data_IF_504177455622
#
_entry.id   IF_504177455622
#
_cell.length_a   1.000
_cell.length_b   1.000
_cell.length_c   1.000
_cell.angle_alpha   90.00
_cell.angle_beta   90.00
_cell.angle_gamma   90.00
#
_symmetry.space_group_name_H-M   'P 1'
#
loop_
_entity.id
_entity.type
_entity.pdbx_description
1 polymer ?
#
# COMPACT_ATOMS: atom_id res chain seq x y z
N UNK A 1 -19.38 7.17 -13.92
CA UNK A 1 -17.44 7.75 -13.61
C UNK A 1 -17.14 9.24 -14.25
N UNK A 2 -17.30 9.96 -13.14
CA UNK A 2 -16.99 11.23 -13.39
C UNK A 2 -15.68 11.28 -14.30
N UNK A 3 -15.74 12.39 -14.95
CA UNK A 3 -14.30 12.54 -15.54
C UNK A 3 -12.60 12.36 -14.92
N UNK A 4 -12.14 11.65 -14.75
CA UNK A 4 -10.78 11.14 -14.40
C UNK A 4 -9.79 11.64 -15.40
N UNK A 5 -8.56 13.37 -15.02
CA UNK A 5 -7.49 13.44 -16.02
C UNK A 5 -6.98 12.02 -15.83
N UNK A 6 -6.02 11.82 -17.08
CA UNK A 6 -4.95 10.40 -16.87
C UNK A 6 -3.85 11.85 -15.89
N UNK A 7 -3.51 10.58 -14.71
CA UNK A 7 -2.53 10.69 -13.69
C UNK A 7 -1.05 10.19 -14.65
N UNK A 8 0.07 10.80 -13.96
CA UNK A 8 1.48 10.50 -14.45
C UNK A 8 1.97 9.53 -14.63
N UNK A 9 1.48 8.27 -13.08
CA UNK A 9 1.85 7.49 -12.95
C UNK A 9 3.16 7.03 -12.99
N UNK A 10 3.22 7.95 -11.36
CA UNK A 10 4.36 8.03 -10.67
C UNK A 10 5.15 6.84 -10.16
N UNK A 11 6.80 6.24 -10.18
CA UNK A 11 7.36 5.27 -9.73
C UNK A 11 7.17 4.60 -8.20
N UNK A 12 7.04 3.42 -8.12
CA UNK A 12 6.84 3.03 -6.35
C UNK A 12 8.52 2.96 -6.05
N UNK A 13 8.14 3.68 -5.07
CA UNK A 13 9.60 3.46 -3.74
C UNK A 13 9.62 2.49 -3.49
N UNK A 14 10.46 1.92 -2.90
CA UNK A 14 11.10 0.43 -2.85
C UNK A 14 11.96 0.56 -1.26
N UNK A 15 11.58 -0.88 -0.52
CA UNK A 15 12.30 -1.06 0.31
C UNK A 15 13.70 -0.65 0.88
N UNK A 16 13.59 -0.35 2.26
CA UNK A 16 14.68 0.64 2.35
C UNK A 16 15.10 2.13 2.18
N UNK A 17 13.79 2.71 1.02
CA UNK A 17 13.96 3.98 1.07
C UNK A 17 13.40 4.62 2.24
N UNK A 18 13.54 5.97 3.33
CA UNK A 18 13.30 6.52 4.18
C UNK A 18 12.01 7.16 4.49
N UNK A 19 11.30 7.26 2.93
CA UNK A 19 9.86 7.44 2.91
C UNK A 19 8.26 6.58 3.30
N UNK A 20 8.95 5.51 3.41
CA UNK A 20 8.60 4.47 3.54
C UNK A 20 8.61 4.12 5.05
N UNK A 21 9.53 4.70 6.05
CA UNK A 21 9.45 4.70 7.43
C UNK A 21 8.54 6.10 8.28
N UNK A 22 8.50 7.00 7.07
CA UNK A 22 8.48 8.25 7.89
C UNK A 22 6.61 8.61 7.68
N UNK A 23 6.47 9.10 8.83
CA UNK A 23 4.78 8.91 9.14
C UNK A 23 4.09 10.20 7.97
N UNK A 24 3.07 9.70 7.24
CA UNK A 24 2.62 10.87 6.81
C UNK A 24 1.61 11.92 7.47
N UNK A 25 1.52 12.63 6.80
CA UNK A 25 1.40 14.25 7.47
C UNK A 25 0.06 14.20 7.18
N UNK A 26 -0.76 14.75 8.13
CA UNK A 26 -2.43 15.21 8.31
C UNK A 26 -2.47 15.91 6.84
N UNK A 27 -3.67 15.99 5.84
CA UNK A 27 -3.73 16.95 4.60
C UNK A 27 -4.98 17.65 5.06
N UNK A 28 -4.50 19.14 5.03
CA UNK A 28 -5.33 20.35 5.68
C UNK A 28 -5.90 20.78 4.57
N UNK A 29 -5.49 20.67 2.69
CA UNK A 29 -6.10 21.46 2.04
C UNK A 29 -6.66 20.61 1.30
N UNK A 30 -7.54 20.83 0.66
CA UNK A 30 -8.47 20.07 -0.04
C UNK A 30 -8.63 20.69 -1.68
N UNK A 31 -7.55 20.71 -2.40
CA UNK A 31 -7.67 21.02 -3.65
C UNK A 31 -7.41 20.54 -4.77
N UNK A 32 -7.22 20.73 -6.23
CA UNK A 32 -7.29 20.61 -7.22
C UNK A 32 -5.30 19.52 -7.30
N UNK A 33 -4.19 19.50 -6.13
CA UNK A 33 -3.18 18.66 -5.86
C UNK A 33 -3.58 17.43 -5.34
N UNK A 34 -4.61 17.90 -4.63
CA UNK A 34 -5.07 16.81 -3.56
C UNK A 34 -5.53 15.46 -4.78
N UNK A 35 -6.63 16.44 -5.81
CA UNK A 35 -7.41 15.49 -6.31
C UNK A 35 -6.16 14.77 -7.55
N UNK A 36 -5.11 15.37 -7.88
CA UNK A 36 -4.20 14.86 -9.02
C UNK A 36 -3.51 13.69 -8.49
N UNK A 37 -3.36 14.13 -6.74
CA UNK A 37 -2.44 12.69 -5.94
C UNK A 37 -3.10 11.54 -6.41
N UNK A 38 -4.46 11.67 -5.99
CA UNK A 38 -5.22 10.71 -5.86
C UNK A 38 -5.05 9.68 -7.17
N UNK A 39 -5.82 10.70 -8.61
CA UNK A 39 -5.47 10.19 -9.69
C UNK A 39 -4.21 9.59 -9.73
N UNK A 40 -2.97 10.18 -9.46
CA UNK A 40 -1.85 9.41 -9.38
C UNK A 40 -1.30 8.07 -8.80
N UNK A 41 -1.98 7.89 -7.84
CA UNK A 41 -1.48 6.70 -6.83
C UNK A 41 -2.88 5.65 -7.29
N UNK A 42 -4.01 6.16 -8.24
CA UNK A 42 -4.60 5.34 -8.72
C UNK A 42 -3.90 4.49 -10.15
N UNK A 43 -3.54 5.73 -11.31
CA UNK A 43 -2.92 5.18 -12.18
C UNK A 43 -1.61 4.40 -11.93
N UNK A 44 -1.23 4.46 -10.93
CA UNK A 44 0.11 4.04 -10.27
C UNK A 44 0.07 2.02 -9.93
N UNK A 45 -1.07 2.14 -9.12
CA UNK A 45 -1.83 1.08 -8.53
C UNK A 45 -2.68 0.25 -9.79
N UNK A 46 -2.89 0.60 -10.94
CA UNK A 46 -3.75 0.11 -12.04
C UNK A 46 -2.47 -0.39 -13.12
N UNK A 47 -1.14 0.52 -12.90
CA UNK A 47 0.06 0.05 -13.72
C UNK A 47 0.33 -1.43 -13.70
N UNK A 48 0.11 -2.07 -12.64
CA UNK A 48 0.23 -3.12 -11.54
C UNK A 48 -0.61 -4.28 -11.31
N UNK A 49 -0.67 -5.34 -12.49
CA UNK A 49 -1.38 -6.42 -12.22
C UNK A 49 -2.02 -6.58 -10.90
N UNK A 50 -1.19 -6.72 -9.67
CA UNK A 50 -1.18 -7.01 -8.30
C UNK A 50 -2.14 -6.29 -7.34
N UNK A 51 -1.96 -4.93 -8.09
CA UNK A 51 -2.08 -3.91 -7.17
C UNK A 51 -3.61 -4.20 -6.63
N UNK A 52 -3.94 -3.61 -5.56
CA UNK A 52 -5.39 -3.88 -4.66
C UNK A 52 -5.22 -2.74 -3.91
N UNK A 53 -4.32 -1.71 -3.58
CA UNK A 53 -3.94 -0.76 -2.73
C UNK A 53 -2.88 0.27 -2.60
N UNK A 54 -3.08 1.67 -2.43
CA UNK A 54 -1.94 1.57 -2.93
C UNK A 54 -1.84 3.48 -1.93
N UNK A 55 -0.49 3.37 -0.76
CA UNK A 55 -0.53 4.42 -0.07
C UNK A 55 0.24 5.91 -0.61
N UNK A 56 0.34 7.01 -0.30
CA UNK A 56 1.09 8.08 -1.16
C UNK A 56 2.19 8.24 -1.11
N UNK A 57 2.92 7.32 0.11
CA UNK A 57 4.33 7.38 0.31
C UNK A 57 5.21 6.40 -0.29
N UNK A 58 4.29 5.14 -0.77
CA UNK A 58 4.55 3.89 -1.62
C UNK A 58 5.02 5.08 -3.04
N UNK A 59 4.29 6.14 -3.43
CA UNK A 59 4.96 7.27 -4.51
C UNK A 59 6.07 8.44 -3.95
N UNK A 60 6.42 8.39 -3.21
CA UNK A 60 7.34 9.54 -2.56
C UNK A 60 6.20 10.79 -2.02
N UNK A 61 5.30 10.53 -1.33
CA UNK A 61 4.10 11.72 -1.04
C UNK A 61 4.09 11.19 -0.01
N UNK A 62 4.35 12.34 1.13
CA UNK A 62 3.78 11.99 2.59
C UNK A 62 2.98 12.49 3.25
N UNK A 63 1.55 12.93 2.33
CA UNK A 63 0.38 13.23 2.19
C UNK A 63 -0.32 11.86 2.87
N UNK A 64 -1.07 12.50 3.75
CA UNK A 64 -2.11 10.82 4.46
C UNK A 64 -3.28 10.81 3.45
N UNK A 65 -2.85 9.94 2.62
CA UNK A 65 -3.70 9.51 1.52
C UNK A 65 -3.66 8.07 1.40
N UNK A 66 -4.61 7.25 0.59
CA UNK A 66 -4.61 6.02 0.15
C UNK A 66 -5.43 5.53 -1.06
N UNK A 67 -5.26 5.16 -1.89
CA UNK A 67 -6.82 4.22 -2.63
C UNK A 67 -6.60 3.02 -2.67
N UNK A 68 -7.53 2.30 -3.02
CA UNK A 68 -8.11 1.35 -2.88
C UNK A 68 -8.76 0.54 -3.68
N UNK A 69 -8.74 -0.70 -4.69
CA UNK A 69 -9.97 -1.37 -5.13
C UNK A 69 -9.38 -3.10 -4.87
N UNK A 70 -10.36 -3.34 -4.36
CA UNK A 70 -10.39 -4.87 -3.93
C UNK A 70 -11.25 -5.33 -5.30
N UNK A 71 -12.51 -5.06 -6.10
CA UNK A 71 -13.34 -5.64 -7.03
C UNK A 71 -14.25 -5.88 -5.62
N UNK A 72 -15.71 -6.60 -6.87
CA UNK A 72 -16.91 -6.13 -6.31
C UNK A 72 -17.41 -5.19 -5.73
N UNK A 73 -17.09 -4.32 -6.70
CA UNK A 73 -17.61 -2.42 -6.20
C UNK A 73 -16.63 -1.94 -4.87
N UNK A 74 -15.93 -2.97 -4.29
CA UNK A 74 -14.80 -2.25 -3.43
C UNK A 74 -13.86 -1.10 -3.32
N UNK A 75 -14.31 -0.14 -4.39
CA UNK A 75 -13.17 0.88 -4.67
C UNK A 75 -13.46 1.80 -4.27
N UNK A 76 -12.19 2.60 -3.94
CA UNK A 76 -12.32 4.34 -3.00
C UNK A 76 -10.94 4.34 -2.44
N UNK A 77 -11.13 5.78 -2.05
CA UNK A 77 -9.90 6.38 -1.28
C UNK A 77 -10.04 7.25 -0.31
N UNK A 78 -9.21 7.07 0.84
CA UNK A 78 -9.56 8.31 2.06
C UNK A 78 -8.16 9.28 2.46
N UNK A 79 -8.69 10.38 2.28
CA UNK A 79 -7.93 11.32 2.51
C UNK A 79 -7.71 11.21 4.55
N UNK A 80 -6.89 11.40 4.86
CA UNK A 80 -6.79 11.49 6.41
C UNK A 80 -7.20 10.30 6.80
N UNK A 81 -7.07 9.03 6.84
CA UNK A 81 -7.45 7.64 7.16
C UNK A 81 -7.64 7.30 8.35
N UNK A 82 -8.38 7.05 9.58
CA UNK A 82 -8.56 6.22 10.53
C UNK A 82 -8.57 4.58 10.50
N UNK A 83 -8.08 3.43 10.63
CA UNK A 83 -8.94 2.27 10.63
C UNK A 83 -9.03 2.02 11.85
N UNK A 84 -10.03 1.31 11.93
CA UNK A 84 -11.19 0.87 13.11
C UNK A 84 -11.42 -0.91 12.72
N UNK A 85 -10.87 -1.27 14.06
CA UNK A 85 -10.68 -3.02 13.82
C UNK A 85 -12.16 -3.28 14.67
N UNK A 86 -13.46 -4.12 13.44
CA UNK A 86 -14.62 -4.62 14.51
C UNK A 86 -14.26 -5.83 14.81
N UNK A 87 -14.57 -5.93 15.97
CA UNK A 87 -14.94 -7.69 16.43
C UNK A 87 -13.53 -8.10 16.81
N UNK A 88 -12.92 -9.46 16.90
CA UNK A 88 -12.10 -10.09 17.70
C UNK A 88 -11.85 -11.52 16.82
N UNK A 89 -12.53 -10.89 15.58
CA UNK A 89 -12.02 -12.29 14.47
C UNK A 89 -10.43 -11.93 14.11
N UNK A 90 -10.08 -12.71 13.38
CA UNK A 90 -8.59 -12.68 13.02
C UNK A 90 -8.64 -13.47 11.54
N UNK A 91 -8.05 -12.92 10.74
CA UNK A 91 -7.51 -14.06 9.52
C UNK A 91 -5.73 -13.77 9.67
N UNK A 92 -5.52 -15.03 8.72
CA UNK A 92 -4.69 -15.48 8.23
C UNK A 92 -4.55 -15.82 6.84
N UNK A 93 -3.13 -14.96 6.22
CA UNK A 93 -3.50 -14.61 4.76
C UNK A 93 -2.25 -14.39 4.03
N UNK A 94 -1.87 -14.45 2.92
CA UNK A 94 -0.56 -14.49 2.12
C UNK A 94 -0.48 -12.72 2.03
N UNK A 95 0.48 -12.43 2.84
CA UNK A 95 0.39 -10.36 2.05
C UNK A 95 1.58 -10.38 1.38
N UNK A 96 1.45 -9.62 0.84
CA UNK A 96 2.68 -8.70 -0.12
C UNK A 96 2.47 -7.07 -0.39
N UNK A 97 3.42 -6.69 -0.77
CA UNK A 97 3.83 -5.30 -1.00
C UNK A 97 4.12 -4.94 -2.28
N UNK A 98 3.71 -3.44 -2.79
CA UNK A 98 4.22 -3.47 -4.19
C UNK A 98 5.56 -2.42 -3.75
N UNK A 99 5.68 -2.01 -2.74
CA UNK A 99 7.16 -1.11 -2.23
C UNK A 99 8.27 -2.56 -1.42
N UNK A 100 7.62 -3.66 -1.77
CA UNK A 100 8.66 -4.91 -1.16
C UNK A 100 8.79 -6.23 -2.47
N UNK A 101 8.77 -5.68 -3.01
CA UNK A 101 8.89 -6.49 -4.64
C UNK A 101 9.61 -8.09 -4.50
N UNK A 102 8.43 -9.42 -5.15
CA UNK A 102 8.88 -10.16 -4.92
C UNK A 102 8.72 -11.54 -3.70
N UNK A 103 7.92 -10.76 -2.28
CA UNK A 103 7.86 -11.23 -1.36
C UNK A 103 6.61 -11.21 -0.71
N UNK A 104 6.13 -12.55 -0.16
CA UNK A 104 4.93 -12.52 0.46
C UNK A 104 5.03 -13.24 1.69
N UNK A 105 4.52 -12.91 2.34
CA UNK A 105 4.35 -13.53 3.99
C UNK A 105 3.15 -13.81 4.92
N UNK A 106 2.44 -15.02 4.98
CA UNK A 106 1.39 -14.92 5.86
C UNK A 106 1.22 -13.97 7.02
N UNK A 107 0.52 -13.08 7.03
CA UNK A 107 0.12 -12.15 8.54
C UNK A 107 -1.10 -11.89 8.30
N UNK A 108 -0.99 -11.88 10.21
CA UNK A 108 -2.21 -12.00 10.66
C UNK A 108 -2.76 -10.32 10.99
N UNK A 109 -3.73 -10.78 10.57
CA UNK A 109 -5.08 -9.27 10.48
C UNK A 109 -6.14 -9.32 10.56
N UNK A 110 -6.84 -8.27 11.17
CA UNK A 110 -8.26 -8.32 11.94
C UNK A 110 -9.42 -8.66 10.78
N UNK A 111 -10.27 -9.60 10.88
CA UNK A 111 -11.00 -9.96 10.05
C UNK A 111 -12.16 -8.77 9.02
N UNK A 112 -12.19 -8.27 10.06
CA UNK A 112 -12.93 -7.08 9.47
C UNK A 112 -12.35 -5.92 10.33
N UNK A 113 -12.54 -4.89 9.38
CA UNK A 113 -12.22 -3.52 9.67
C UNK A 113 -13.01 -2.00 9.20
N UNK A 114 -12.92 -1.07 9.20
CA UNK A 114 -13.56 0.05 9.50
C UNK A 114 -12.78 1.01 9.05
N UNK A 115 -12.83 1.87 7.86
CA UNK A 115 -12.02 2.98 7.71
C UNK A 115 -12.87 4.38 7.42
N UNK A 116 -12.30 5.12 8.19
CA UNK A 116 -13.02 6.68 8.02
C UNK A 116 -12.01 7.61 7.54
N UNK A 117 -12.51 8.65 7.03
CA UNK A 117 -11.73 10.04 6.06
C UNK A 117 -12.58 10.88 5.60
N UNK A 118 -11.91 11.30 4.91
CA UNK A 118 -12.72 12.82 4.04
C UNK A 118 -12.15 12.47 2.41
N UNK A 119 -12.87 12.68 1.40
CA UNK A 119 -12.82 12.75 0.01
C UNK A 119 -12.08 13.67 -0.51
N UNK A 120 -12.16 14.04 -1.32
CA UNK A 120 -10.82 15.17 -2.23
C UNK A 120 -11.65 16.51 -2.15
N UNK A 121 -13.04 16.18 -1.61
CA UNK A 121 -13.94 18.21 -1.29
C UNK A 121 -13.57 17.64 0.40
N UNK A 122 -13.38 17.46 1.07
CA UNK A 122 -13.37 17.45 2.35
C UNK A 122 -14.82 16.94 3.35
N UNK A 123 -15.57 16.07 2.36
CA UNK A 123 -16.81 15.51 2.94
C UNK A 123 -16.43 14.14 3.78
N UNK A 124 -17.14 13.62 4.67
CA UNK A 124 -16.52 12.57 5.63
C UNK A 124 -16.87 11.71 4.39
N UNK A 125 -16.24 10.20 4.13
CA UNK A 125 -16.04 9.12 3.51
C UNK A 125 -16.25 7.61 4.80
N UNK A 126 -16.50 6.46 4.48
CA UNK A 126 -16.53 5.74 5.62
C UNK A 126 -16.84 4.57 4.93
N UNK A 127 -16.25 3.47 4.41
CA UNK A 127 -15.75 2.36 4.24
C UNK A 127 -15.49 1.20 5.33
N UNK A 128 -16.09 -0.41 5.45
CA UNK A 128 -16.15 -1.48 6.23
C UNK A 128 -16.29 -2.21 5.29
N UNK A 129 -15.03 -3.84 5.76
CA UNK A 129 -15.36 -4.44 4.85
C UNK A 129 -14.29 -5.43 5.62
N UNK A 130 -14.74 -6.67 4.98
CA UNK A 130 -13.92 -8.21 5.51
C UNK A 130 -12.67 -8.58 4.73
N UNK A 131 -12.23 -9.41 5.26
CA UNK A 131 -11.41 -10.30 4.44
C UNK A 131 -10.22 -9.50 3.73
N UNK A 132 -10.23 -9.84 2.24
CA UNK A 132 -9.21 -8.63 1.72
C UNK A 132 -9.60 -7.13 1.53
N UNK A 133 -10.45 -6.74 2.26
CA UNK A 133 -10.64 -5.31 2.17
C UNK A 133 -10.53 -4.83 2.99
N UNK A 134 -10.54 -5.75 4.03
CA UNK A 134 -10.11 -5.33 5.64
C UNK A 134 -8.66 -5.36 6.01
N UNK A 135 -7.99 -6.39 5.23
CA UNK A 135 -6.40 -6.37 5.27
C UNK A 135 -6.01 -5.21 4.24
N UNK A 136 -6.71 -4.34 3.39
CA UNK A 136 -6.12 -3.79 2.24
C UNK A 136 -6.35 -2.44 3.47
N UNK A 137 -7.14 -2.13 4.21
CA UNK A 137 -7.33 -1.01 5.10
C UNK A 137 -6.42 -1.18 5.72
N UNK A 138 -6.25 -2.17 6.93
CA UNK A 138 -5.03 -2.09 7.86
C UNK A 138 -3.48 -1.94 7.23
N UNK A 139 -3.15 -2.81 6.03
CA UNK A 139 -2.05 -2.60 5.32
C UNK A 139 -1.81 -1.10 4.62
N UNK A 140 -2.60 -0.47 4.47
CA UNK A 140 -2.65 0.79 3.78
C UNK A 140 -2.76 2.04 4.78
N UNK A 141 -2.44 1.71 6.01
CA UNK A 141 -2.83 2.71 7.15
C UNK A 141 -1.81 2.36 7.97
N UNK A 142 -0.85 1.34 8.10
CA UNK A 142 0.23 0.78 8.16
C UNK A 142 1.32 1.94 7.92
N UNK A 143 1.15 1.65 5.99
CA UNK A 143 1.98 2.70 5.36
C UNK A 143 1.91 4.26 5.44
N UNK A 144 0.79 4.48 6.01
CA UNK A 144 0.58 5.59 6.24
C UNK A 144 1.39 6.17 7.52
N UNK A 145 1.47 5.25 8.59
CA UNK A 145 2.21 5.54 9.27
C UNK A 145 3.72 5.14 9.37
N UNK A 146 4.54 4.96 8.47
CA UNK A 146 5.51 4.57 8.48
C UNK A 146 6.14 3.07 8.53
N UNK A 147 4.77 2.10 8.81
CA UNK A 147 5.13 0.43 9.02
C UNK A 147 5.00 0.00 7.78
N UNK A 148 5.78 -1.13 7.51
CA UNK A 148 5.42 -2.08 6.30
C UNK A 148 4.99 -2.97 6.87
N UNK A 149 4.43 -4.22 6.00
CA UNK A 149 3.65 -5.40 6.60
C UNK A 149 4.67 -6.45 7.28
N UNK A 150 6.31 -6.40 6.81
CA UNK A 150 6.96 -7.28 7.90
C UNK A 150 7.33 -6.97 8.59
N UNK A 151 7.21 -5.55 9.07
CA UNK A 151 7.33 -5.20 10.45
C UNK A 151 6.50 -5.59 11.53
N UNK A 152 5.53 -6.44 10.98
CA UNK A 152 4.67 -6.98 11.68
C UNK A 152 5.21 -8.32 11.94
N UNK A 153 6.40 -8.97 11.78
CA UNK A 153 7.11 -10.11 11.71
C UNK A 153 8.55 -9.89 12.49
N UNK A 154 8.61 -9.30 13.72
CA UNK A 154 10.18 -9.15 14.01
C UNK A 154 10.79 -10.26 14.32
N UNK A 155 10.44 -11.57 14.48
CA UNK A 155 11.62 -12.25 14.11
C UNK A 155 11.81 -13.11 12.88
N UNK A 156 10.80 -12.47 11.82
CA UNK A 156 11.36 -12.79 10.65
C UNK A 156 12.53 -11.69 10.20
N UNK A 157 12.07 -11.04 10.19
CA UNK A 157 12.93 -9.26 9.64
C UNK A 157 13.83 -9.85 9.33
N UNK A 158 14.98 -10.02 10.53
CA UNK A 158 16.20 -10.26 10.07
C UNK A 158 16.54 -11.51 8.69
N UNK A 159 16.10 -11.99 8.58
CA UNK A 159 15.85 -13.18 7.34
C UNK A 159 15.37 -12.42 6.15
N UNK A 160 14.08 -11.86 5.88
CA UNK A 160 14.12 -10.77 4.92
C UNK A 160 14.84 -10.32 4.58
N UNK A 161 15.34 -9.48 5.67
CA UNK A 161 16.13 -8.43 5.08
C UNK A 161 17.39 -8.89 4.63
N UNK A 162 17.99 -10.13 4.62
CA UNK A 162 18.72 -10.70 4.16
C UNK A 162 18.56 -11.12 2.75
N UNK A 163 17.06 -11.69 2.64
CA UNK A 163 16.63 -11.67 1.32
C UNK A 163 16.61 -11.44 0.45
N UNK A 164 15.95 -9.97 0.78
CA UNK A 164 15.38 -8.53 -0.02
C UNK A 164 17.21 -8.33 -0.41
N UNK A 165 18.34 -7.97 0.41
CA UNK A 165 19.57 -8.06 0.02
C UNK A 165 20.53 -8.54 -1.15
N UNK A 166 19.87 -9.72 -1.18
CA UNK A 166 20.00 -10.32 -2.60
C UNK A 166 19.54 -10.10 -3.67
N UNK A 167 18.62 -8.96 -3.59
CA UNK A 167 17.36 -8.81 -4.96
C UNK A 167 18.78 -7.72 -5.79
N UNK A 168 18.52 -7.99 -7.26
CA UNK A 168 18.11 -6.82 -7.99
C UNK A 168 18.47 -5.74 -7.57
N UNK A 169 16.88 -5.68 -7.31
CA UNK A 169 16.71 -3.91 -7.16
C UNK A 169 17.09 -3.34 -5.60
N UNK A 170 17.58 -4.36 -4.94
CA UNK A 170 17.94 -3.29 -3.30
C UNK A 170 18.58 -2.65 -3.68
N UNK A 171 18.41 -1.25 -3.12
CA UNK A 171 19.18 0.06 -2.91
C UNK A 171 18.70 1.17 -3.83
N UNK A 172 18.14 0.34 -4.87
CA UNK A 172 16.89 1.27 -5.60
C UNK A 172 15.88 2.10 -5.51
N UNK A 173 16.24 3.89 -4.70
CA UNK A 173 15.19 4.18 -4.28
C UNK A 173 13.49 4.08 -4.72
N UNK A 174 12.92 3.95 -6.07
CA UNK A 174 12.06 3.19 -6.95
C UNK A 174 12.36 3.28 -8.06
N UNK A 175 10.95 2.33 -8.72
CA UNK A 175 11.46 1.75 -10.24
C UNK A 175 9.37 2.30 -10.68
N UNK A 176 9.95 2.25 -12.00
CA UNK A 176 8.65 2.42 -12.66
C UNK A 176 7.90 1.23 -12.81
N UNK A 177 6.48 1.44 -12.60
CA UNK A 177 5.79 0.25 -12.51
C UNK A 177 5.11 -0.32 -13.86
N UNK A 178 5.30 0.71 -14.87
CA UNK A 178 5.42 -0.02 -16.68
C UNK A 178 6.69 -0.76 -16.68
N UNK A 179 7.95 -0.56 -15.85
CA UNK A 179 8.68 -1.05 -16.53
C UNK A 179 9.25 -2.42 -16.50
N UNK A 180 10.06 -2.67 -17.38
CA UNK A 180 10.59 -4.41 -17.11
C UNK A 180 11.33 -4.76 -15.71
N UNK A 181 11.82 -3.58 -15.01
CA UNK A 181 12.62 -3.96 -13.75
C UNK A 181 11.70 -3.87 -12.52
N UNK A 182 10.66 -3.08 -12.59
CA UNK A 182 9.78 -3.52 -11.68
C UNK A 182 8.93 -4.85 -11.58
N UNK A 183 8.48 -5.04 -13.47
CA UNK A 183 7.67 -6.80 -13.42
C UNK A 183 8.59 -7.47 -12.99
N UNK A 184 9.88 -7.72 -13.20
CA UNK A 184 10.78 -8.50 -12.87
C UNK A 184 10.79 -8.68 -11.19
N UNK A 185 10.80 -7.36 -10.75
CA UNK A 185 11.29 -7.81 -9.57
C UNK A 185 9.95 -8.24 -8.31
N UNK A 186 8.76 -7.83 -9.21
CA UNK A 186 7.83 -8.30 -8.67
C UNK A 186 7.36 -10.25 -8.89
N UNK A 187 8.11 -10.54 -9.71
CA UNK A 187 8.47 -12.16 -9.86
C UNK A 187 8.76 -12.47 -8.63
N UNK A 188 8.32 -14.24 -8.37
CA UNK A 188 8.55 -14.62 -7.47
C UNK A 188 9.00 -15.77 -7.48
N UNK A 189 10.77 -15.78 -8.75
CA UNK A 189 11.23 -16.72 -9.40
C UNK A 189 12.43 -17.70 -7.58
N UNK A 190 12.44 -16.93 -6.65
CA UNK A 190 13.24 -16.75 -5.12
C UNK A 190 11.83 -17.43 -4.63
N UNK A 191 10.87 -18.05 -3.88
CA UNK A 191 9.80 -17.55 -2.78
C UNK A 191 10.83 -17.77 -1.68
N UNK A 192 10.54 -16.67 -0.49
CA UNK A 192 10.90 -16.44 0.68
C UNK A 192 10.53 -17.65 1.43
N UNK A 193 11.03 -18.46 1.85
CA UNK A 193 10.98 -19.56 3.10
C UNK A 193 11.38 -19.27 4.61
N UNK A 194 10.32 -19.31 5.24
CA UNK A 194 10.47 -18.48 6.19
C UNK A 194 10.84 -19.57 7.38
N UNK A 195 11.07 -21.23 7.03
CA UNK A 195 11.75 -22.10 7.81
C UNK A 195 13.33 -21.79 7.28
N UNK A 196 14.10 -21.04 6.46
CA UNK A 196 14.95 -21.37 6.14
C UNK A 196 16.26 -20.37 6.67
#
# INVERSE_FOLDING_TARGET
MPFRLPGRCPPITLYGNPVLRTRAQPVTTFDRELASLVDDLFDTMYAIETGVGLAANQIGRLERVFVFDCGDDETGYVVNPVVEVIGDGAQDGSEGCLSVPGISVPTVRAARARVQGHDVHGDAVTYEGEGLVARCFQHEVDHLDGMLYVDRHPKLLPAIDRHLQEREWYGTASLDPRGPKYRRAQATDTPFDPAV
#
